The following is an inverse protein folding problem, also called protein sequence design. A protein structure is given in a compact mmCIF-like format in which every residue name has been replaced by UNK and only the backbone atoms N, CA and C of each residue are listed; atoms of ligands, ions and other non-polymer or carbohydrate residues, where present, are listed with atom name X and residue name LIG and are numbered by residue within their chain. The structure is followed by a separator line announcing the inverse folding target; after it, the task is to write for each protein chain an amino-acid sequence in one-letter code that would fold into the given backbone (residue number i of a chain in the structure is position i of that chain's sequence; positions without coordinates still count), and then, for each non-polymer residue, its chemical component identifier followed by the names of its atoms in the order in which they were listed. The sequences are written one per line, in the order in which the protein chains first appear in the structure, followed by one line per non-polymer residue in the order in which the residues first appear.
data_IF_754565205156
#
_entry.id   IF_754565205156
#
_cell.length_a   1.000
_cell.length_b   1.000
_cell.length_c   1.000
_cell.angle_alpha   90.00
_cell.angle_beta   90.00
_cell.angle_gamma   90.00
#
_symmetry.space_group_name_H-M   'P 1'
#
loop_
_entity.id
_entity.type
_entity.pdbx_description
1 polymer ?
#
# COMPACT_ATOMS: atom_id res chain seq x y z
N UNK A 1 10.21 25.86 1.05
CA UNK A 1 11.26 25.08 1.06
C UNK A 1 11.15 23.77 0.59
N UNK A 2 9.73 23.18 -0.16
CA UNK A 2 9.55 22.16 -0.59
C UNK A 2 10.25 22.02 -2.30
N UNK A 3 10.84 23.08 -2.52
CA UNK A 3 11.38 23.14 -3.67
C UNK A 3 12.79 23.04 -3.87
N UNK A 4 13.32 21.97 -3.11
CA UNK A 4 14.85 22.03 -2.82
C UNK A 4 14.95 20.23 -3.65
N UNK A 5 13.60 19.30 -3.82
CA UNK A 5 13.62 17.94 -3.67
C UNK A 5 13.27 17.81 -4.53
N UNK A 6 13.24 16.61 -5.67
CA UNK A 6 12.40 15.96 -6.57
C UNK A 6 11.86 15.12 -6.65
N UNK A 7 10.90 14.47 -5.72
CA UNK A 7 10.57 13.02 -5.19
C UNK A 7 10.27 12.23 -6.65
N UNK A 8 9.57 13.29 -7.32
CA UNK A 8 8.70 12.45 -8.52
C UNK A 8 10.13 12.75 -9.85
N UNK A 9 11.60 12.40 -9.49
CA UNK A 9 12.51 12.60 -10.36
C UNK A 9 12.52 11.18 -11.15
N UNK A 10 13.44 11.21 -11.82
CA UNK A 10 14.62 9.66 -12.43
C UNK A 10 15.25 8.99 -10.93
N UNK A 11 14.84 7.61 -10.99
CA UNK A 11 15.29 6.79 -9.80
C UNK A 11 16.92 6.27 -10.73
N UNK A 12 17.76 6.68 -10.00
CA UNK A 12 19.24 6.40 -10.83
C UNK A 12 20.30 7.28 -10.52
N UNK A 13 21.60 6.72 -10.73
CA UNK A 13 22.59 7.73 -11.10
C UNK A 13 22.60 8.30 -12.50
N UNK A 14 23.11 9.57 -12.37
CA UNK A 14 23.08 10.28 -13.94
C UNK A 14 23.89 9.64 -14.75
N UNK A 15 23.56 9.36 -15.83
CA UNK A 15 24.66 8.90 -16.64
C UNK A 15 25.48 9.57 -17.27
N UNK A 16 25.85 10.45 -17.21
CA UNK A 16 26.75 11.23 -17.59
C UNK A 16 27.64 11.99 -16.31
N UNK A 17 28.71 11.54 -16.51
CA UNK A 17 30.05 11.28 -15.48
C UNK A 17 30.56 12.60 -15.57
N UNK A 18 30.42 13.54 -16.17
CA UNK A 18 31.08 14.82 -15.92
C UNK A 18 30.08 15.45 -15.45
N UNK A 19 28.90 15.41 -14.64
CA UNK A 19 27.45 15.72 -13.32
C UNK A 19 28.30 15.83 -12.17
N UNK A 20 27.96 16.96 -11.14
CA UNK A 20 28.19 16.87 -10.01
C UNK A 20 27.47 15.41 -9.48
N UNK A 21 28.22 14.51 -8.47
CA UNK A 21 28.51 13.39 -8.06
C UNK A 21 28.61 13.52 -6.35
N UNK A 22 27.02 12.87 -5.82
CA UNK A 22 27.36 12.82 -4.10
C UNK A 22 27.57 11.41 -3.93
N UNK A 23 28.36 11.35 -2.88
CA UNK A 23 29.04 10.21 -2.49
C UNK A 23 28.02 10.13 -0.99
N UNK A 24 27.51 8.97 -0.81
CA UNK A 24 26.68 8.71 0.75
C UNK A 24 27.24 7.23 1.22
N UNK A 25 27.52 7.67 2.24
CA UNK A 25 27.67 5.61 2.82
C UNK A 25 26.87 5.63 3.90
N UNK A 26 26.13 4.47 3.64
CA UNK A 26 25.31 4.07 4.34
C UNK A 26 25.22 2.91 5.60
N UNK A 27 24.55 2.98 6.73
CA UNK A 27 25.26 2.18 8.22
C UNK A 27 25.64 0.91 7.51
N UNK A 28 26.64 -0.16 7.79
CA UNK A 28 26.51 -1.22 7.93
C UNK A 28 26.62 -2.33 8.74
N UNK A 29 25.55 -3.48 8.65
CA UNK A 29 25.44 -4.42 9.76
C UNK A 29 26.46 -5.11 9.97
N UNK A 30 25.72 -6.39 10.78
CA UNK A 30 27.28 -7.27 10.39
C UNK A 30 26.41 -8.39 9.85
N UNK A 31 25.52 -8.27 9.65
CA UNK A 31 24.83 -9.69 8.51
C UNK A 31 24.40 -8.28 6.71
N UNK A 32 23.95 -9.47 6.26
CA UNK A 32 23.13 -9.02 5.01
C UNK A 32 21.57 -8.80 5.23
N UNK A 33 20.93 -7.31 5.24
CA UNK A 33 19.85 -6.62 5.53
C UNK A 33 19.06 -7.12 4.19
N UNK A 34 18.46 -7.54 4.27
CA UNK A 34 16.77 -8.36 3.47
C UNK A 34 15.88 -8.16 3.61
N UNK A 35 14.85 -7.62 3.06
CA UNK A 35 13.46 -7.67 3.17
C UNK A 35 12.98 -9.09 3.45
N UNK A 36 12.06 -9.09 4.58
CA UNK A 36 11.10 -10.08 5.06
C UNK A 36 10.47 -11.21 3.95
N UNK A 37 10.45 -12.19 3.93
CA UNK A 37 9.74 -13.61 3.13
C UNK A 37 8.82 -13.14 3.26
N UNK A 38 7.21 -13.61 2.77
CA UNK A 38 6.14 -14.02 3.24
C UNK A 38 5.49 -14.37 4.32
N UNK A 39 6.21 -15.64 4.47
CA UNK A 39 5.98 -16.58 5.53
C UNK A 39 6.28 -15.98 6.76
N UNK A 40 7.62 -15.15 7.06
CA UNK A 40 8.15 -14.10 8.19
C UNK A 40 6.99 -13.22 8.79
N UNK A 41 6.27 -12.62 7.16
CA UNK A 41 5.26 -11.49 7.30
C UNK A 41 3.59 -12.33 7.74
N UNK A 42 3.10 -13.54 7.55
CA UNK A 42 2.72 -14.19 7.93
C UNK A 42 2.38 -14.35 9.30
N UNK A 43 3.82 -14.84 9.96
CA UNK A 43 4.42 -14.77 11.54
C UNK A 43 3.88 -14.03 12.31
N UNK A 44 4.30 -12.77 11.65
CA UNK A 44 4.51 -11.45 12.63
C UNK A 44 3.15 -10.72 12.97
N UNK A 45 2.31 -10.81 11.82
CA UNK A 45 0.97 -10.42 11.82
C UNK A 45 0.09 -11.57 12.83
N UNK A 46 0.36 -12.71 12.48
CA UNK A 46 -0.40 -13.37 13.35
C UNK A 46 -0.12 -13.46 15.00
N UNK A 47 1.15 -13.18 15.09
CA UNK A 47 1.65 -12.56 16.63
C UNK A 47 0.74 -11.53 17.26
N UNK A 48 0.61 -10.34 16.31
CA UNK A 48 -0.01 -8.98 16.38
C UNK A 48 -2.08 -8.98 16.47
N UNK A 49 -2.15 -10.09 15.99
CA UNK A 49 -3.58 -10.68 15.92
C UNK A 49 -3.84 -11.12 17.08
N UNK A 50 -3.02 -11.98 17.92
CA UNK A 50 -3.27 -12.47 19.03
C UNK A 50 -2.87 -11.82 20.14
N UNK A 51 -2.03 -10.58 20.39
CA UNK A 51 -1.85 -9.61 21.22
C UNK A 51 -2.40 -8.42 21.19
N UNK A 52 -3.22 -7.76 20.37
CA UNK A 52 -4.02 -6.78 19.93
C UNK A 52 -5.86 -7.29 19.96
N UNK A 53 -6.37 -8.37 20.01
CA UNK A 53 -7.67 -8.88 20.09
C UNK A 53 -8.24 -7.40 18.94
N UNK A 54 -7.69 -7.61 17.57
CA UNK A 54 -7.82 -6.94 16.68
C UNK A 54 -9.85 -7.11 15.81
N UNK A 55 -10.34 -6.16 15.77
CA UNK A 55 -11.77 -6.27 15.62
C UNK A 55 -12.38 -7.53 14.69
N UNK A 56 -13.05 -8.22 14.94
CA UNK A 56 -13.34 -9.77 14.31
C UNK A 56 -13.34 -9.00 13.15
N UNK A 57 -13.81 -10.01 12.14
CA UNK A 57 -13.84 -10.10 10.09
C UNK A 57 -15.18 -10.49 10.36
N UNK A 58 -16.19 -10.15 11.22
CA UNK A 58 -17.25 -10.69 11.64
C UNK A 58 -18.12 -9.43 11.30
N UNK A 59 -18.90 -9.89 9.49
CA UNK A 59 -19.44 -8.81 8.84
C UNK A 59 -20.68 -8.07 9.66
N UNK A 60 -21.20 -9.23 10.89
CA UNK A 60 -22.47 -8.57 11.71
C UNK A 60 -22.27 -7.72 12.38
N UNK A 61 -21.26 -7.29 12.75
CA UNK A 61 -20.52 -6.38 13.62
C UNK A 61 -20.24 -4.93 12.89
N UNK A 62 -20.73 -4.99 11.45
CA UNK A 62 -20.39 -3.71 10.61
C UNK A 62 -22.05 -2.79 11.27
N UNK A 63 -21.27 -1.29 11.35
CA UNK A 63 -22.25 -0.82 10.92
C UNK A 63 -22.72 0.08 10.05
N UNK A 64 -23.88 -0.19 9.92
CA UNK A 64 -24.49 -0.02 8.45
C UNK A 64 -24.24 1.42 8.29
N UNK A 65 -24.00 2.97 8.89
CA UNK A 65 -23.64 3.84 8.59
C UNK A 65 -22.34 4.01 7.96
N UNK A 66 -21.75 3.15 8.93
CA UNK A 66 -19.92 3.54 8.41
C UNK A 66 -19.65 2.52 7.04
N UNK A 67 -20.67 1.59 6.70
CA UNK A 67 -20.51 1.52 5.12
C UNK A 67 -21.00 2.34 3.80
N UNK A 68 -22.39 3.01 4.68
CA UNK A 68 -22.78 3.56 3.84
C UNK A 68 -21.56 5.29 3.40
N UNK A 69 -21.06 5.44 4.33
CA UNK A 69 -19.60 6.73 4.70
C UNK A 69 -18.61 6.01 3.59
N UNK A 70 -18.44 4.73 4.32
CA UNK A 70 -17.37 4.09 2.66
C UNK A 70 -17.34 4.22 1.36
N UNK A 71 -18.51 3.63 0.95
CA UNK A 71 -18.99 3.87 -0.33
C UNK A 71 -19.35 5.23 -0.92
N UNK A 72 -19.68 6.01 0.17
CA UNK A 72 -19.50 7.31 -0.68
C UNK A 72 -18.12 7.80 -0.76
N UNK A 73 -16.60 7.75 0.33
CA UNK A 73 -15.66 7.29 -0.38
C UNK A 73 -15.19 6.98 -1.26
N UNK A 74 -15.23 5.81 -1.50
CA UNK A 74 -14.88 4.86 -3.32
C UNK A 74 -14.97 5.41 -3.79
N UNK A 75 -16.76 6.09 -4.01
CA UNK A 75 -16.96 6.88 -5.44
C UNK A 75 -16.30 8.39 -5.56
N UNK A 76 -15.92 9.00 -4.65
CA UNK A 76 -14.90 9.88 -4.72
C UNK A 76 -13.94 10.47 -5.75
N UNK A 77 -14.34 11.30 -6.56
CA UNK A 77 -12.59 11.43 -7.37
C UNK A 77 -11.46 11.13 -6.78
N UNK A 78 -10.34 10.48 -7.88
CA UNK A 78 -9.45 9.67 -6.96
C UNK A 78 -8.25 11.16 -6.54
N UNK A 79 -8.63 12.52 -7.65
CA UNK A 79 -7.58 13.57 -7.01
C UNK A 79 -8.29 13.93 -6.17
N UNK A 80 -9.43 13.68 -4.94
CA UNK A 80 -10.24 14.25 -3.84
C UNK A 80 -9.66 14.11 -2.76
N UNK A 81 -8.74 14.44 -2.56
CA UNK A 81 -8.05 14.53 -0.51
C UNK A 81 -9.06 13.91 0.67
N UNK A 82 -8.66 12.72 0.92
CA UNK A 82 -9.33 11.95 1.74
C UNK A 82 -8.78 12.78 3.24
N UNK A 83 -10.12 13.04 3.90
CA UNK A 83 -9.86 13.55 5.54
C UNK A 83 -9.23 12.15 6.22
N UNK A 84 -8.26 12.95 7.34
CA UNK A 84 -7.96 11.51 8.01
C UNK A 84 -8.85 10.34 8.96
N UNK A 85 -9.89 11.20 9.18
CA UNK A 85 -11.24 10.51 9.62
C UNK A 85 -11.40 9.43 8.89
N UNK A 86 -11.79 9.43 7.68
CA UNK A 86 -12.07 8.86 6.42
C UNK A 86 -10.92 7.47 6.18
N UNK A 87 -9.70 8.13 6.39
CA UNK A 87 -8.81 7.02 5.90
C UNK A 87 -8.68 6.25 7.69
N UNK A 88 -8.74 6.50 8.42
CA UNK A 88 -8.73 5.51 10.01
C UNK A 88 -10.34 4.80 9.79
N UNK A 89 -11.19 5.30 9.20
CA UNK A 89 -12.45 4.32 8.72
C UNK A 89 -12.12 3.26 7.93
N UNK A 90 -11.50 4.25 6.49
CA UNK A 90 -10.93 2.62 5.71
C UNK A 90 -10.14 1.50 6.32
N UNK A 91 -9.17 1.78 7.21
CA UNK A 91 -8.09 0.97 7.67
C UNK A 91 -8.88 0.08 8.48
N UNK A 92 -10.25 0.53 9.39
CA UNK A 92 -10.65 0.35 10.47
C UNK A 92 -11.36 -1.07 9.77
N UNK A 93 -11.93 -0.84 8.76
CA UNK A 93 -12.82 -0.91 7.93
C UNK A 93 -12.15 -2.09 6.65
N UNK A 94 -11.05 -2.02 6.60
CA UNK A 94 -10.33 -3.07 5.45
C UNK A 94 -10.80 -4.29 5.36
N UNK A 95 -11.42 -5.17 6.03
CA UNK A 95 -12.26 -6.25 5.36
C UNK A 95 -13.39 -5.97 5.05
N UNK A 96 -14.06 -4.76 5.15
CA UNK A 96 -15.28 -4.69 4.41
C UNK A 96 -14.45 -4.55 3.11
N UNK A 97 -13.78 -3.25 2.96
CA UNK A 97 -13.12 -2.83 1.85
C UNK A 97 -12.68 -4.39 0.88
N UNK A 98 -12.32 -4.94 2.07
CA UNK A 98 -12.05 -6.32 0.84
C UNK A 98 -12.72 -6.68 -0.22
N UNK A 99 -14.08 -6.47 0.71
CA UNK A 99 -15.45 -7.13 -0.37
C UNK A 99 -15.87 -6.51 -1.57
N UNK A 100 -15.16 -4.64 -1.28
CA UNK A 100 -15.54 -4.14 -2.64
C UNK A 100 -13.97 -4.02 -3.37
N UNK A 101 -13.86 -5.38 -3.96
CA UNK A 101 -12.63 -4.99 -4.95
C UNK A 101 -12.15 -3.23 -5.29
N UNK A 102 -13.10 -3.14 -5.72
CA UNK A 102 -12.07 -1.11 -6.13
C UNK A 102 -12.08 -0.44 -5.30
N UNK A 103 -12.21 -0.51 -4.03
CA UNK A 103 -11.76 0.30 -3.10
C UNK A 103 -10.51 0.24 -2.73
N UNK A 104 -9.48 -0.42 -3.31
CA UNK A 104 -8.11 -0.46 -3.01
C UNK A 104 -7.15 0.38 -3.32
N UNK A 105 -7.52 1.62 -4.27
CA UNK A 105 -7.03 2.79 -4.06
C UNK A 105 -6.91 3.23 -2.87
N UNK A 106 -8.28 3.62 -2.79
CA UNK A 106 -8.76 4.90 -1.44
C UNK A 106 -7.72 4.23 -0.05
N UNK A 107 -7.99 2.76 0.07
CA UNK A 107 -7.18 1.73 1.04
C UNK A 107 -5.62 2.50 0.93
N UNK A 108 -5.05 1.95 0.13
CA UNK A 108 -4.01 2.50 -0.09
C UNK A 108 -3.44 3.84 0.25
N UNK A 109 -4.35 4.91 -0.27
CA UNK A 109 -4.05 6.22 0.10
C UNK A 109 -3.96 5.73 1.90
N UNK A 110 -5.15 5.37 2.49
CA UNK A 110 -5.10 5.47 4.19
C UNK A 110 -4.25 4.97 4.45
N UNK A 111 -3.37 3.69 3.97
CA UNK A 111 -2.49 3.16 5.25
C UNK A 111 -0.93 4.37 5.61
N UNK A 112 -0.77 3.87 6.60
CA UNK A 112 0.46 4.60 7.34
C UNK A 112 1.14 3.47 6.79
N UNK A 113 2.17 4.05 5.83
CA UNK A 113 3.53 3.33 4.67
C UNK A 113 4.66 3.29 5.75
N UNK A 114 4.62 4.05 7.02
CA UNK A 114 5.48 4.57 8.42
C UNK A 114 5.39 3.30 8.90
N UNK A 115 4.11 3.06 9.44
CA UNK A 115 3.77 1.40 10.36
C UNK A 115 4.02 0.55 9.99
N UNK A 116 5.15 -0.79 10.66
CA UNK A 116 5.55 -2.42 9.92
C UNK A 116 3.90 -3.13 10.25
N UNK A 117 3.61 -2.59 11.61
CA UNK A 117 2.01 -3.46 11.95
C UNK A 117 1.23 -2.82 10.29
N UNK A 118 0.87 -1.92 9.86
CA UNK A 118 0.25 -1.61 8.76
C UNK A 118 0.24 -2.34 7.59
N UNK A 119 1.29 -2.23 6.79
CA UNK A 119 1.99 -2.68 6.08
C UNK A 119 1.85 -4.09 6.29
N UNK A 120 2.43 -5.13 7.15
CA UNK A 120 2.81 -6.24 7.11
C UNK A 120 0.93 -6.74 7.00
N UNK A 121 0.14 -6.38 7.51
CA UNK A 121 -1.10 -6.79 7.27
C UNK A 121 -2.03 -6.43 6.17
N UNK A 122 -1.24 -5.32 5.12
CA UNK A 122 -1.73 -5.01 4.18
C UNK A 122 -1.25 -6.24 3.16
N UNK A 123 0.12 -6.59 3.53
CA UNK A 123 0.62 -7.58 2.68
C UNK A 123 -0.26 -8.74 2.62
N UNK A 124 -0.53 -9.04 3.76
CA UNK A 124 -2.05 -10.45 4.13
C UNK A 124 -3.02 -10.13 3.11
N UNK A 125 -2.95 -9.15 3.33
CA UNK A 125 -4.84 -9.06 2.34
C UNK A 125 -4.58 -8.73 0.88
N UNK A 126 -3.41 -8.38 0.31
CA UNK A 126 -3.08 -8.13 -0.91
C UNK A 126 -2.95 -9.59 -1.14
N UNK A 127 -2.28 -10.48 -0.75
CA UNK A 127 -2.49 -11.79 -1.14
C UNK A 127 -3.67 -12.55 -1.32
N UNK A 128 -4.68 -11.97 -1.12
CA UNK A 128 -5.90 -12.90 -1.19
C UNK A 128 -7.23 -11.60 -1.59
N UNK A 129 -6.41 -10.60 -2.17
CA UNK A 129 -7.18 -9.54 -2.30
C UNK A 129 -7.96 -9.50 -4.21
N UNK A 130 -9.19 -10.17 -4.20
CA UNK A 130 -10.15 -10.22 -5.13
C UNK A 130 -9.76 -9.15 -6.32
N UNK A 131 -9.95 -10.03 -7.66
CA UNK A 131 -9.50 -8.97 -9.12
C UNK A 131 -10.04 -7.87 -9.22
N UNK A 132 -9.48 -6.80 -9.35
CA UNK A 132 -10.28 -5.33 -9.60
C UNK A 132 -10.47 -4.84 -10.74
N UNK A 133 -11.58 -4.23 -11.12
CA UNK A 133 -11.66 -3.93 -12.47
C UNK A 133 -10.23 -3.33 -12.90
N UNK A 134 -10.36 -3.14 -14.78
CA UNK A 134 -9.54 -2.79 -15.33
C UNK A 134 -9.19 -1.20 -15.26
N UNK A 135 -10.40 -0.50 -15.15
CA UNK A 135 -10.42 0.84 -14.95
C UNK A 135 -9.51 1.13 -13.55
N UNK A 136 -9.54 0.76 -12.36
CA UNK A 136 -9.31 0.72 -11.02
C UNK A 136 -7.63 0.40 -10.70
N UNK A 137 -7.51 -1.01 -12.16
CA UNK A 137 -5.72 -0.97 -12.05
C UNK A 137 -5.16 0.00 -13.05
N UNK A 138 -5.48 0.84 -13.63
CA UNK A 138 -5.32 1.49 -14.44
C UNK A 138 -4.96 2.77 -13.43
N UNK A 139 -5.90 3.11 -12.69
CA UNK A 139 -5.80 4.10 -11.29
C UNK A 139 -4.77 3.34 -10.49
N UNK A 140 -4.31 2.55 -10.43
CA UNK A 140 -3.20 1.92 -8.89
C UNK A 140 -2.21 2.18 -9.78
N UNK A 141 -1.99 1.71 -11.17
CA UNK A 141 -0.80 2.65 -11.45
C UNK A 141 0.18 3.55 -11.87
N UNK A 142 -0.25 4.62 -11.56
CA UNK A 142 0.39 5.80 -10.98
C UNK A 142 1.22 6.28 -9.65
N UNK A 143 0.09 5.61 -9.16
CA UNK A 143 0.01 5.80 -7.81
C UNK A 143 0.61 4.69 -6.60
N UNK A 144 0.68 3.29 -7.62
CA UNK A 144 2.45 2.52 -7.36
C UNK A 144 3.70 3.34 -7.86
N UNK A 145 3.44 3.71 -8.76
CA UNK A 145 4.50 4.48 -9.20
C UNK A 145 5.31 6.05 -8.12
N UNK A 146 4.23 6.30 -7.46
CA UNK A 146 4.18 7.59 -6.10
C UNK A 146 5.17 6.29 -4.80
N UNK A 147 3.98 5.42 -4.60
CA UNK A 147 4.48 4.57 -3.32
C UNK A 147 5.90 3.69 -3.48
N UNK A 148 6.31 3.53 -4.99
CA UNK A 148 7.32 3.13 -5.43
C UNK A 148 8.62 4.10 -5.41
N UNK A 149 8.05 5.48 -5.27
CA UNK A 149 9.02 6.56 -5.37
C UNK A 149 9.20 6.90 -3.32
N UNK A 150 8.03 6.87 -2.89
CA UNK A 150 8.19 7.31 -1.04
C UNK A 150 8.92 5.80 -0.33
N UNK A 151 9.12 4.63 -0.80
CA UNK A 151 9.12 3.55 0.24
C UNK A 151 9.68 2.33 -0.92
N UNK A 152 11.51 2.45 -0.82
CA UNK A 152 12.12 1.34 -0.70
C UNK A 152 11.82 0.18 -1.80
N UNK A 153 12.68 -0.34 -2.32
CA UNK A 153 12.98 -1.59 -3.71
C UNK A 153 12.32 -2.71 -3.37
N UNK A 154 12.27 -3.13 -2.06
CA UNK A 154 11.10 -4.42 -1.78
C UNK A 154 9.94 -4.56 -1.76
N UNK A 155 8.83 -3.64 -1.74
CA UNK A 155 7.64 -3.45 -1.81
C UNK A 155 7.50 -3.82 -2.83
N UNK A 156 7.98 -3.67 -4.15
CA UNK A 156 7.79 -3.35 -5.39
C UNK A 156 7.74 -5.21 -5.96
N UNK A 157 7.67 -5.56 -6.20
CA UNK A 157 7.43 -7.11 -6.53
C UNK A 157 6.50 -7.67 -6.13
N UNK A 158 5.63 -7.07 -4.84
CA UNK A 158 4.19 -7.84 -4.84
C UNK A 158 3.28 -7.46 -5.36
N UNK A 159 3.15 -5.69 -5.17
CA UNK A 159 2.50 -4.94 -5.95
C UNK A 159 2.77 -5.31 -7.49
N UNK A 160 3.62 -5.05 -8.04
CA UNK A 160 4.32 -5.40 -9.43
C UNK A 160 3.15 -7.06 -9.52
N UNK A 161 3.34 -7.99 -8.82
CA UNK A 161 2.86 -9.23 -9.32
C UNK A 161 1.54 -9.14 -8.85
N UNK A 162 0.60 -8.65 -8.15
CA UNK A 162 -0.74 -8.29 -8.00
C UNK A 162 -0.94 -7.63 -9.06
N UNK A 163 -0.36 -6.51 -9.68
CA UNK A 163 -0.65 -5.91 -10.87
C UNK A 163 -0.65 -6.63 -12.34
N UNK A 164 0.47 -7.45 -12.50
CA UNK A 164 0.79 -8.23 -13.71
C UNK A 164 -0.36 -9.00 -13.36
N UNK A 165 -0.59 -9.84 -12.25
CA UNK A 165 -1.80 -10.92 -12.59
C UNK A 165 -3.17 -10.21 -12.79
N UNK A 166 -3.25 -9.15 -12.17
CA UNK A 166 -5.08 -8.62 -12.23
C UNK A 166 -4.73 -8.04 -14.07
N UNK A 167 -3.59 -7.68 -14.42
CA UNK A 167 -3.50 -7.36 -15.84
C UNK A 167 -3.60 -8.49 -16.66
N UNK A 168 -2.96 -9.46 -16.95
CA UNK A 168 -3.15 -10.46 -17.56
C UNK A 168 -4.43 -11.21 -17.46
N UNK A 169 -5.45 -11.33 -16.90
CA UNK A 169 -6.50 -11.99 -16.98
C UNK A 169 -7.55 -11.37 -17.46
N UNK A 170 -7.34 -9.82 -17.77
CA UNK A 170 -8.17 -8.76 -18.75
C UNK A 170 -7.66 -8.81 -20.28
N UNK A 171 -6.73 -9.54 -20.67
CA UNK A 171 -6.76 -9.79 -22.45
C UNK A 171 -6.60 -11.06 -22.46
#
# INVERSE_FOLDING_TARGET
MDELLNPIGSIGSNPNRDSPCLVIEIERFSGQVVFPTMEQIEEYVNSIIRLQSQPEKNPETWNEAEKDQIHDVIKRDPLSEISEQDKMLLWKMRYYCFSVSDSLPKLLDALKWNSRDHVAQLYILLNQWPQVSPETALELWPSCISYLINGHKCHQRQLWSFWIASMQTCL
#
